data_IF_168402570143
#
_entry.id   IF_168402570143
#
_cell.length_a   1.000
_cell.length_b   1.000
_cell.length_c   1.000
_cell.angle_alpha   90.00
_cell.angle_beta   90.00
_cell.angle_gamma   90.00
#
_symmetry.space_group_name_H-M   'P 1'
#
loop_
_entity.id
_entity.type
_entity.pdbx_description
1 polymer ?
#
# COMPACT_ATOMS: atom_id res chain seq x y z
N UNK A 1 8.17 6.84 7.60
CA UNK A 1 9.46 6.85 8.36
C UNK A 1 10.49 5.69 8.93
N UNK A 2 11.77 5.87 8.54
CA UNK A 2 12.86 4.66 8.31
C UNK A 2 13.28 4.56 9.59
N UNK A 3 12.70 3.36 10.64
CA UNK A 3 13.26 3.98 11.76
C UNK A 3 15.05 3.91 11.99
N UNK A 4 15.72 4.29 12.96
CA UNK A 4 16.81 3.28 13.14
C UNK A 4 17.14 2.12 13.64
N UNK A 5 17.95 1.61 12.79
CA UNK A 5 18.34 0.25 12.69
C UNK A 5 19.57 -0.36 13.87
N UNK A 6 18.80 -1.20 14.32
CA UNK A 6 19.67 -1.79 15.41
C UNK A 6 19.45 -3.34 15.06
N UNK A 7 20.29 -3.85 16.38
CA UNK A 7 20.76 -5.76 16.41
C UNK A 7 19.15 -6.75 16.16
N UNK A 8 19.05 -7.83 15.75
CA UNK A 8 17.46 -8.02 16.28
C UNK A 8 17.84 -9.69 16.12
N UNK A 9 17.37 -10.11 17.10
CA UNK A 9 17.80 -11.66 16.81
C UNK A 9 19.33 -11.71 16.26
N UNK A 10 19.20 -12.99 15.09
CA UNK A 10 20.55 -13.40 14.61
C UNK A 10 20.70 -12.15 13.63
N UNK A 11 19.82 -11.56 13.20
CA UNK A 11 20.31 -10.26 12.26
C UNK A 11 20.93 -8.89 12.88
N UNK A 12 21.77 -8.47 11.94
CA UNK A 12 22.80 -7.70 12.30
C UNK A 12 22.18 -6.49 12.19
N UNK A 13 22.71 -5.37 12.77
CA UNK A 13 22.41 -3.76 12.50
C UNK A 13 22.28 -3.39 11.20
N UNK A 14 23.20 -3.91 10.52
CA UNK A 14 23.22 -3.64 9.07
C UNK A 14 22.30 -4.30 7.73
N UNK A 15 21.76 -5.75 8.62
CA UNK A 15 20.56 -6.69 7.75
C UNK A 15 19.41 -5.64 8.16
N UNK A 16 19.13 -5.34 9.47
CA UNK A 16 17.61 -4.61 9.93
C UNK A 16 18.04 -3.72 8.72
N UNK A 17 18.99 -2.86 8.57
CA UNK A 17 18.86 -1.47 7.93
C UNK A 17 18.87 -2.04 6.37
N UNK A 18 18.54 -2.54 5.88
CA UNK A 18 18.99 -3.15 5.02
C UNK A 18 17.32 -3.80 4.37
N UNK A 19 16.95 -4.44 5.64
CA UNK A 19 15.69 -4.88 5.53
C UNK A 19 14.23 -3.80 5.81
N UNK A 20 14.67 -2.29 6.51
CA UNK A 20 13.68 -1.37 6.56
C UNK A 20 13.43 -0.46 4.97
N UNK A 21 14.74 -0.40 4.29
CA UNK A 21 15.20 0.13 3.51
C UNK A 21 14.37 -0.47 2.08
N UNK A 22 14.40 -1.74 1.32
CA UNK A 22 13.95 -2.73 0.91
C UNK A 22 12.28 -2.58 1.52
N UNK A 23 12.10 -2.38 2.48
CA UNK A 23 10.33 -2.04 2.40
C UNK A 23 10.11 -0.92 2.65
N UNK A 24 11.13 0.16 2.64
CA UNK A 24 10.34 1.59 2.33
C UNK A 24 10.20 1.77 0.89
N UNK A 25 11.21 0.58 0.14
CA UNK A 25 11.23 0.99 -1.91
C UNK A 25 9.65 0.18 -2.39
N UNK A 26 9.72 -1.02 -1.52
CA UNK A 26 8.37 -1.76 -1.90
C UNK A 26 7.35 -0.75 -2.03
N UNK A 27 6.99 -0.24 -0.64
CA UNK A 27 5.84 0.62 -0.07
C UNK A 27 5.82 1.79 -1.12
N UNK A 28 7.05 2.62 -1.35
CA UNK A 28 7.17 3.56 -2.47
C UNK A 28 6.70 3.57 -3.52
N UNK A 29 7.38 2.34 -4.69
CA UNK A 29 6.98 1.55 -5.39
C UNK A 29 5.23 1.13 -5.22
N UNK A 30 4.98 0.86 -4.39
CA UNK A 30 3.01 0.23 -4.48
C UNK A 30 2.34 1.24 -3.95
N UNK A 31 3.10 2.48 -3.37
CA UNK A 31 1.86 3.74 -3.02
C UNK A 31 2.11 4.72 -3.85
N UNK A 32 3.31 5.37 -4.13
CA UNK A 32 4.00 6.29 -4.41
C UNK A 32 4.24 6.55 -6.41
N UNK A 33 4.59 5.13 -6.40
CA UNK A 33 5.03 5.65 -8.50
C UNK A 33 3.68 6.39 -8.66
N UNK A 34 4.37 7.55 -9.88
CA UNK A 34 3.31 7.93 -10.38
C UNK A 34 2.65 7.14 -11.98
N UNK A 35 3.47 6.35 -12.62
CA UNK A 35 2.58 5.61 -13.52
C UNK A 35 1.18 4.29 -13.18
N UNK A 36 1.63 3.81 -11.94
CA UNK A 36 1.03 2.91 -11.47
C UNK A 36 -0.15 3.40 -11.27
N UNK A 37 0.18 4.39 -10.11
CA UNK A 37 -1.28 5.37 -9.38
C UNK A 37 -2.09 5.71 -10.69
N UNK A 38 -1.52 6.48 -11.73
CA UNK A 38 -2.10 6.54 -13.40
C UNK A 38 -2.96 5.60 -14.04
N UNK A 39 -3.24 4.23 -13.54
CA UNK A 39 -3.37 3.16 -14.01
C UNK A 39 -2.68 2.31 -14.85
N UNK A 40 -1.63 2.35 -14.94
CA UNK A 40 -0.27 1.96 -15.47
C UNK A 40 0.05 0.64 -15.13
N UNK A 41 0.97 -0.09 -15.94
CA UNK A 41 1.18 -1.02 -14.83
C UNK A 41 2.18 -1.04 -13.90
N UNK A 42 2.09 -1.86 -12.83
CA UNK A 42 2.82 -1.82 -11.79
C UNK A 42 4.39 -2.22 -11.71
N UNK A 43 5.48 -1.92 -12.58
CA UNK A 43 6.85 -2.43 -13.08
C UNK A 43 7.86 -2.30 -12.12
N UNK A 44 7.24 -0.85 -11.73
CA UNK A 44 8.33 -0.50 -10.36
C UNK A 44 8.18 -1.59 -8.99
N UNK A 45 6.74 -1.89 -8.70
CA UNK A 45 6.92 -2.43 -7.78
C UNK A 45 6.93 -4.06 -7.96
N UNK A 46 6.45 -4.62 -9.46
CA UNK A 46 6.90 -5.88 -9.27
C UNK A 46 8.42 -6.32 -9.60
N UNK A 47 9.21 -5.57 -10.09
CA UNK A 47 10.72 -5.45 -10.25
C UNK A 47 11.70 -5.42 -9.04
N UNK A 48 10.50 -5.41 -7.59
CA UNK A 48 11.06 -5.39 -6.25
C UNK A 48 10.75 -6.64 -5.30
N UNK A 49 9.36 -7.28 -6.16
CA UNK A 49 8.96 -8.43 -5.66
C UNK A 49 9.98 -10.00 -5.74
N UNK A 50 10.15 -10.66 -4.85
CA UNK A 50 10.42 -12.02 -5.14
C UNK A 50 9.97 -12.53 -6.09
N UNK A 51 10.91 -13.47 -7.35
CA UNK A 51 10.52 -13.65 -8.63
C UNK A 51 8.95 -14.83 -8.76
N UNK A 52 8.77 -15.01 -7.58
CA UNK A 52 7.48 -16.13 -7.76
C UNK A 52 6.34 -15.06 -7.29
N UNK A 53 6.32 -14.09 -6.12
CA UNK A 53 5.28 -13.27 -6.15
C UNK A 53 5.34 -12.11 -7.25
N UNK A 54 6.39 -12.10 -7.96
CA UNK A 54 6.16 -11.06 -9.21
C UNK A 54 5.17 -11.72 -10.21
N UNK A 55 5.60 -13.52 -10.79
CA UNK A 55 5.11 -13.85 -11.37
C UNK A 55 3.38 -13.86 -11.03
N UNK A 56 3.40 -14.21 -9.87
CA UNK A 56 2.00 -13.94 -9.51
C UNK A 56 1.23 -12.80 -9.65
N UNK A 57 1.57 -11.54 -8.84
CA UNK A 57 1.11 -10.57 -9.44
C UNK A 57 1.30 -10.16 -11.28
N UNK A 58 1.63 -10.36 -12.01
CA UNK A 58 1.75 -10.21 -13.29
C UNK A 58 0.72 -10.78 -14.07
N UNK A 59 0.50 -12.23 -13.39
CA UNK A 59 -0.21 -12.86 -13.86
C UNK A 59 -1.76 -12.59 -13.71
N UNK A 60 -2.10 -12.16 -12.61
CA UNK A 60 -3.28 -12.25 -12.42
C UNK A 60 -3.51 -10.47 -12.25
N UNK A 61 -2.77 -9.52 -12.83
CA UNK A 61 -3.27 -8.39 -12.82
C UNK A 61 -4.52 -8.01 -13.56
N UNK A 62 -5.33 -7.19 -13.45
CA UNK A 62 -6.56 -6.47 -14.01
C UNK A 62 -7.14 -8.12 -14.16
N UNK A 63 -7.39 -8.77 -12.97
CA UNK A 63 -7.86 -10.00 -13.41
C UNK A 63 -9.51 -10.10 -13.10
N UNK A 64 -10.12 -10.95 -14.12
CA UNK A 64 -11.82 -10.41 -13.91
C UNK A 64 -12.73 -11.45 -12.52
N UNK A 65 -11.85 -12.46 -12.32
CA UNK A 65 -12.08 -12.89 -10.67
C UNK A 65 -11.48 -11.73 -9.73
N UNK A 66 -12.56 -11.66 -8.95
CA UNK A 66 -11.61 -10.21 -8.05
C UNK A 66 -10.86 -10.95 -6.91
N UNK A 67 -11.27 -12.18 -6.83
CA UNK A 67 -10.47 -12.64 -5.67
C UNK A 67 -9.03 -12.95 -6.02
N UNK A 68 -8.79 -12.86 -7.55
CA UNK A 68 -7.45 -13.42 -7.99
C UNK A 68 -6.91 -12.24 -8.02
N UNK A 69 -7.44 -10.64 -8.46
CA UNK A 69 -7.10 -9.71 -8.84
C UNK A 69 -5.93 -9.27 -8.49
N UNK A 70 -4.93 -9.22 -8.98
CA UNK A 70 -3.67 -8.07 -8.30
C UNK A 70 -3.79 -6.81 -8.04
N UNK A 71 -4.34 -6.12 -8.96
CA UNK A 71 -4.46 -4.78 -9.23
C UNK A 71 -4.17 -4.16 -7.83
N UNK A 72 -5.22 -4.86 -6.89
CA UNK A 72 -5.56 -3.89 -5.33
C UNK A 72 -4.51 -4.09 -4.46
N UNK A 73 -3.59 -4.84 -4.98
CA UNK A 73 -1.95 -4.78 -4.35
C UNK A 73 -1.42 -3.63 -4.15
N UNK A 74 -1.55 -2.40 -5.43
CA UNK A 74 -0.74 -1.48 -5.61
C UNK A 74 -2.29 -0.40 -5.22
N UNK A 75 -1.46 1.05 -5.24
CA UNK A 75 -2.68 2.03 -5.43
C UNK A 75 -2.63 2.67 -6.69
N UNK A 76 -3.84 2.24 -7.07
CA UNK A 76 -4.03 2.80 -8.96
C UNK A 76 -5.04 2.98 -8.87
N UNK A 77 -5.39 4.46 -9.12
CA UNK A 77 -6.50 5.24 -9.41
C UNK A 77 -7.44 4.45 -10.49
N UNK A 78 -8.60 4.47 -11.23
CA UNK A 78 -9.59 4.09 -11.89
C UNK A 78 -9.12 5.08 -12.99
N UNK A 79 -9.45 4.71 -14.60
CA UNK A 79 -9.11 5.43 -15.82
C UNK A 79 -10.15 6.34 -15.87
N UNK A 80 -9.38 7.46 -15.73
CA UNK A 80 -10.07 9.00 -16.23
C UNK A 80 -10.98 9.88 -15.04
N UNK A 81 -10.89 8.44 -13.56
CA UNK A 81 -11.43 9.55 -12.43
C UNK A 81 -10.22 10.57 -11.37
N UNK A 82 -9.40 10.19 -12.17
CA UNK A 82 -8.54 11.39 -10.86
C UNK A 82 -7.36 11.82 -11.79
N UNK A 83 -6.98 13.18 -11.27
CA UNK A 83 -5.46 13.58 -12.28
C UNK A 83 -5.27 13.94 -10.43
N UNK A 84 -3.80 13.73 -10.37
CA UNK A 84 -3.07 13.74 -9.31
C UNK A 84 -2.84 15.70 -9.52
N UNK A 85 -3.00 16.22 -7.89
CA UNK A 85 -2.77 17.77 -7.71
C UNK A 85 -1.18 17.86 -7.60
N UNK A 86 -0.52 18.02 -8.23
CA UNK A 86 1.28 18.61 -7.93
C UNK A 86 1.74 17.77 -7.53
N UNK A 87 2.65 17.45 -7.41
CA UNK A 87 4.15 16.78 -7.03
C UNK A 87 3.96 16.11 -5.57
N UNK A 88 3.45 16.10 -4.37
CA UNK A 88 3.57 16.21 -3.40
C UNK A 88 2.40 15.03 -2.87
N UNK A 89 3.01 14.14 -2.41
CA UNK A 89 1.92 12.93 -1.92
C UNK A 89 2.15 13.09 0.05
N UNK A 90 1.22 13.00 0.58
CA UNK A 90 1.78 13.18 2.18
C UNK A 90 1.80 11.59 2.67
N UNK A 91 2.95 11.38 3.14
CA UNK A 91 3.04 9.93 3.83
C UNK A 91 3.50 9.73 5.45
N UNK A 92 2.61 9.10 5.73
CA UNK A 92 2.89 8.86 7.79
C UNK A 92 2.73 7.59 8.19
N UNK A 93 3.56 7.45 8.60
CA UNK A 93 3.67 5.82 9.10
C UNK A 93 4.74 5.40 9.97
N UNK A 94 5.00 4.28 10.37
CA UNK A 94 6.18 3.70 11.10
C UNK A 94 5.87 2.41 10.35
N UNK A 95 7.13 1.65 11.06
CA UNK A 95 7.46 0.16 10.53
C UNK A 95 8.92 -0.18 11.93
N UNK A 96 8.48 -1.30 12.02
CA UNK A 96 9.43 -1.86 13.44
C UNK A 96 9.60 -3.46 12.97
N UNK A 97 10.92 -3.64 13.02
CA UNK A 97 11.39 -5.02 12.82
C UNK A 97 11.41 -6.11 14.22
N UNK A 98 11.41 -7.37 14.34
CA UNK A 98 11.24 -8.48 15.41
C UNK A 98 11.80 -9.96 14.71
N UNK A 99 12.55 -10.55 15.91
CA UNK A 99 12.69 -12.03 15.35
C UNK A 99 11.65 -12.78 14.87
N UNK A 100 11.69 -13.87 14.18
CA UNK A 100 10.41 -14.91 14.28
C UNK A 100 11.44 -16.22 13.76
N UNK A 101 10.81 -17.43 13.55
CA UNK A 101 11.12 -18.73 13.11
C UNK A 101 10.45 -18.54 11.97
N UNK A 102 11.52 -18.80 10.93
CA UNK A 102 10.64 -19.46 9.60
C UNK A 102 9.62 -20.66 9.56
N UNK A 103 9.35 -21.25 8.67
CA UNK A 103 8.52 -22.42 8.49
C UNK A 103 9.61 -23.54 8.39
N UNK A 104 10.69 -23.22 7.86
CA UNK A 104 11.98 -24.31 8.03
C UNK A 104 12.95 -24.22 9.60
N UNK A 105 12.03 -23.35 10.62
CA UNK A 105 12.85 -23.21 11.69
C UNK A 105 14.21 -22.42 11.88
N UNK A 106 14.33 -22.00 10.89
CA UNK A 106 15.82 -21.02 10.70
C UNK A 106 15.23 -19.53 10.91
N UNK A 107 15.95 -18.32 11.22
CA UNK A 107 15.80 -17.68 11.79
C UNK A 107 15.71 -16.78 10.61
N UNK A 108 14.42 -15.84 10.82
CA UNK A 108 13.79 -14.99 10.02
C UNK A 108 13.69 -13.41 10.66
N UNK A 109 13.59 -12.36 9.73
CA UNK A 109 13.32 -10.54 10.18
C UNK A 109 11.98 -10.73 9.84
N UNK A 110 10.96 -10.28 10.65
CA UNK A 110 9.60 -9.92 9.93
C UNK A 110 9.95 -8.45 9.97
N UNK A 111 9.60 -7.13 9.34
CA UNK A 111 9.51 -6.04 9.04
C UNK A 111 8.07 -5.68 8.87
N UNK A 112 7.45 -5.06 10.58
CA UNK A 112 5.77 -4.45 10.14
C UNK A 112 5.66 -3.63 9.48
N UNK A 113 4.58 -2.79 8.90
CA UNK A 113 4.20 -1.29 8.80
C UNK A 113 2.93 -0.95 8.83
N UNK A 114 2.88 0.33 9.30
CA UNK A 114 1.78 0.58 8.83
C UNK A 114 1.70 1.85 8.74
N UNK A 115 1.28 2.46 7.51
CA UNK A 115 0.74 3.39 6.64
C UNK A 115 -0.15 4.05 6.22
N UNK A 116 0.10 5.44 5.94
CA UNK A 116 -1.29 5.97 5.20
C UNK A 116 -0.37 7.28 4.44
N UNK A 117 -1.14 7.10 3.20
CA UNK A 117 -0.76 7.94 2.04
C UNK A 117 -1.95 8.71 1.47
N UNK A 118 -1.79 9.61 1.28
CA UNK A 118 -3.14 10.93 1.08
C UNK A 118 -2.99 11.56 -0.09
N UNK A 119 -3.45 11.70 -0.95
CA UNK A 119 -3.32 11.85 -2.51
C UNK A 119 -4.18 13.27 -2.53
N UNK A 120 -3.86 14.20 -2.76
CA UNK A 120 -4.99 15.01 -3.55
C UNK A 120 -5.04 14.98 -5.39
N UNK A 121 -6.30 15.09 -5.40
CA UNK A 121 -6.72 14.75 -6.37
C UNK A 121 -7.78 15.46 -7.05
N UNK A 122 -8.03 15.82 -8.67
CA UNK A 122 -8.83 16.56 -9.79
C UNK A 122 -9.67 15.27 -9.95
N UNK A 123 -10.94 15.98 -9.97
CA UNK A 123 -11.80 15.33 -11.28
C UNK A 123 -11.81 15.68 -12.25
N UNK A 124 -10.95 15.20 -13.34
CA UNK A 124 -10.98 15.78 -14.87
C UNK A 124 -12.13 16.23 -15.71
N UNK A 125 -11.26 16.97 -16.02
CA UNK A 125 -12.64 18.06 -16.55
C UNK A 125 -13.43 18.78 -15.72
N UNK A 126 -13.00 18.94 -14.43
CA UNK A 126 -13.93 19.93 -13.78
C UNK A 126 -12.82 20.88 -12.93
N UNK A 127 -13.69 21.72 -12.10
CA UNK A 127 -12.91 22.09 -11.31
C UNK A 127 -12.41 20.87 -9.59
N UNK A 128 -13.37 20.48 -9.45
CA UNK A 128 -13.32 19.60 -8.18
C UNK A 128 -11.95 19.20 -7.61
N UNK A 129 -11.64 19.30 -6.52
CA UNK A 129 -10.99 18.66 -5.95
C UNK A 129 -11.12 17.82 -4.49
N UNK A 130 -10.46 16.51 -4.22
CA UNK A 130 -10.49 15.79 -3.42
C UNK A 130 -9.42 15.50 -2.80
N UNK A 131 -9.44 14.58 -1.28
CA UNK A 131 -8.29 13.67 -0.61
C UNK A 131 -8.97 12.59 -0.64
N UNK A 132 -7.96 11.88 -1.21
CA UNK A 132 -8.08 10.36 -0.91
C UNK A 132 -6.64 9.72 0.06
N UNK A 133 -7.07 8.95 1.37
CA UNK A 133 -6.17 8.27 2.11
C UNK A 133 -6.27 6.49 1.57
N UNK A 134 -5.06 6.48 1.36
CA UNK A 134 -5.08 5.03 1.37
C UNK A 134 -3.87 4.42 2.48
N UNK A 135 -4.63 3.48 3.31
CA UNK A 135 -4.17 2.73 4.56
C UNK A 135 -3.86 1.47 3.96
N UNK A 136 -2.80 1.21 4.76
CA UNK A 136 -1.91 -0.50 4.74
C UNK A 136 -1.13 -0.58 5.83
N UNK A 137 -1.26 -1.74 6.71
CA UNK A 137 -0.85 -2.19 7.99
C UNK A 137 -0.34 -3.99 7.36
N UNK A 138 0.97 -4.37 7.56
CA UNK A 138 1.18 -5.38 6.79
C UNK A 138 2.87 -6.15 7.37
N UNK A 139 3.12 -6.39 6.42
CA UNK A 139 4.73 -7.29 6.27
C UNK A 139 5.22 -7.79 5.34
N UNK A 140 6.75 -7.70 5.81
CA UNK A 140 7.99 -7.88 4.88
C UNK A 140 8.60 -9.25 5.99
N UNK A 141 9.16 -10.30 5.00
CA UNK A 141 9.29 -11.14 5.93
C UNK A 141 11.44 -11.29 5.45
N UNK A 142 12.25 -11.60 5.75
CA UNK A 142 13.56 -11.09 5.56
C UNK A 142 14.60 -12.42 6.00
N UNK A 143 14.85 -13.25 5.55
CA UNK A 143 15.71 -14.90 5.65
C UNK A 143 17.12 -14.48 4.91
N UNK A 144 18.13 -15.52 5.18
CA UNK A 144 18.93 -16.22 4.12
C UNK A 144 19.05 -17.58 4.21
N UNK A 145 19.27 -17.74 2.87
CA UNK A 145 18.88 -19.50 2.62
C UNK A 145 20.59 -19.83 2.82
N UNK A 146 21.40 -19.51 3.36
CA UNK A 146 22.56 -19.71 4.07
C UNK A 146 23.31 -19.04 4.98
N UNK A 147 24.13 -18.98 5.46
CA UNK A 147 24.89 -18.58 6.79
C UNK A 147 26.04 -17.43 5.08
N UNK A 148 25.85 -16.16 5.66
CA UNK A 148 26.40 -15.39 4.63
C UNK A 148 26.02 -14.78 3.49
N UNK A 149 25.05 -15.61 3.13
CA UNK A 149 24.29 -15.00 1.45
C UNK A 149 23.73 -14.19 1.80
N UNK A 150 22.75 -13.88 0.61
CA UNK A 150 22.11 -12.56 0.13
C UNK A 150 20.90 -12.88 1.11
N UNK A 151 20.72 -11.26 1.45
CA UNK A 151 19.27 -11.21 2.39
C UNK A 151 17.77 -11.30 1.89
N UNK A 152 17.43 -12.51 1.39
CA UNK A 152 15.85 -12.47 0.54
C UNK A 152 14.92 -11.77 1.68
N UNK A 153 14.25 -11.81 0.44
CA UNK A 153 12.78 -11.20 0.98
C UNK A 153 11.60 -11.52 0.32
N UNK A 154 10.12 -11.41 1.59
CA UNK A 154 8.89 -12.18 0.73
C UNK A 154 7.96 -10.99 1.70
N UNK A 155 6.92 -10.05 0.12
CA UNK A 155 5.69 -9.34 0.81
C UNK A 155 4.55 -10.57 1.64
N UNK A 156 4.14 -10.70 2.65
CA UNK A 156 3.07 -11.48 3.63
C UNK A 156 2.36 -10.69 3.06
N UNK A 157 1.93 -9.47 2.25
CA UNK A 157 0.49 -9.51 2.27
C UNK A 157 0.46 -8.14 3.20
N UNK A 158 -1.21 -7.59 3.32
CA UNK A 158 -1.22 -6.87 3.98
C UNK A 158 -2.88 -7.41 4.96
N UNK A 159 -1.87 -7.20 6.33
CA UNK A 159 -3.10 -7.64 7.42
C UNK A 159 -4.17 -6.89 7.74
N UNK A 160 -3.51 -5.76 7.37
CA UNK A 160 -5.89 -4.51 7.08
C UNK A 160 -5.62 -3.78 6.44
N UNK A 161 -6.55 -3.05 5.24
CA UNK A 161 -5.98 -2.07 4.33
C UNK A 161 -7.57 -1.67 3.88
N UNK A 162 -7.38 -0.26 4.25
CA UNK A 162 -8.99 0.61 3.65
C UNK A 162 -8.75 2.10 2.85
N UNK A 163 -9.45 2.32 2.62
CA UNK A 163 -9.31 3.67 1.95
C UNK A 163 -10.48 4.63 2.04
N UNK A 164 -10.54 5.48 2.06
CA UNK A 164 -11.14 7.05 2.84
C UNK A 164 -11.26 7.89 1.44
N UNK A 165 -12.34 8.76 0.97
CA UNK A 165 -12.69 9.76 -0.02
C UNK A 165 -12.59 8.69 -1.19
N UNK A 166 -13.20 7.97 -1.12
CA UNK A 166 -13.47 6.69 -1.92
C UNK A 166 -15.11 6.30 -2.29
N UNK A 167 -15.26 5.86 -3.38
CA UNK A 167 -16.67 4.88 -3.76
C UNK A 167 -15.89 3.52 -3.18
N UNK A 168 -16.95 2.71 -2.11
CA UNK A 168 -17.24 1.82 -1.69
C UNK A 168 -16.85 0.46 -2.28
N UNK A 169 -17.94 0.74 -4.20
CA UNK A 169 -17.70 -0.08 -4.94
C UNK A 169 -17.54 0.99 -6.42
N UNK A 170 -16.86 0.35 -7.53
CA UNK A 170 -16.40 -1.59 -7.80
C UNK A 170 -15.36 -1.90 -6.85
N UNK A 171 -15.47 -3.34 -6.88
CA UNK A 171 -14.11 -3.92 -6.08
C UNK A 171 -13.22 -4.55 -7.46
N UNK A 172 -12.63 -3.66 -7.63
CA UNK A 172 -12.21 -4.29 -9.21
C UNK A 172 -10.28 -3.88 -9.38
N UNK A 173 -9.98 -3.50 -7.63
CA UNK A 173 -9.16 -3.39 -7.66
C UNK A 173 -8.39 -1.85 -7.89
N UNK A 174 -9.09 -0.69 -8.09
CA UNK A 174 -9.03 0.23 -8.74
C UNK A 174 -9.51 1.25 -7.61
N UNK A 175 -8.87 2.54 -6.89
CA UNK A 175 -9.30 3.81 -6.25
C UNK A 175 -9.97 4.31 -7.07
N UNK A 176 -11.30 4.48 -6.37
CA UNK A 176 -12.82 5.53 -7.20
C UNK A 176 -13.02 6.28 -6.24
N UNK A 177 -12.05 8.14 -6.78
CA UNK A 177 -11.95 8.86 -5.54
C UNK A 177 -13.70 9.60 -5.82
N UNK A 178 -14.37 10.11 -4.78
CA UNK A 178 -15.40 10.53 -4.16
C UNK A 178 -15.27 12.16 -4.12
N UNK A 179 -16.10 12.93 -4.63
CA UNK A 179 -15.86 14.33 -4.88
C UNK A 179 -17.02 15.10 -4.33
N UNK A 180 -16.34 16.48 -3.75
CA UNK A 180 -17.95 16.85 -2.89
C UNK A 180 -18.62 17.74 -4.10
N UNK A 181 -20.14 17.39 -4.15
CA UNK A 181 -20.45 18.42 -4.94
C UNK A 181 -20.59 17.59 -6.62
N UNK A 182 -20.18 16.37 -6.34
CA UNK A 182 -20.22 15.36 -7.82
C UNK A 182 -21.48 14.65 -7.54
N UNK A 183 -22.12 13.96 -8.79
CA UNK A 183 -23.17 13.26 -8.73
C UNK A 183 -22.55 11.99 -8.11
N UNK A 184 -22.52 10.72 -6.90
CA UNK A 184 -22.40 10.03 -7.10
C UNK A 184 -22.29 8.89 -8.66
N UNK A 185 -21.59 8.02 -8.46
CA UNK A 185 -21.04 7.62 -9.59
C UNK A 185 -20.74 5.65 -9.36
N UNK A 186 -20.82 5.20 -8.18
CA UNK A 186 -20.84 4.24 -7.26
C UNK A 186 -21.51 4.17 -5.64
N UNK A 187 -21.33 2.78 -5.35
CA UNK A 187 -21.98 2.93 -3.40
C UNK A 187 -20.64 4.24 -2.64
N UNK A 188 -21.65 5.30 -2.14
CA UNK A 188 -21.08 5.97 -1.04
C UNK A 188 -20.72 5.82 0.08
N UNK A 189 -19.63 5.83 0.75
CA UNK A 189 -19.20 5.26 2.29
C UNK A 189 -20.30 5.83 3.06
N UNK A 190 -20.91 5.27 3.65
CA UNK A 190 -21.73 5.85 5.14
C UNK A 190 -21.06 5.82 6.31
N UNK A 191 -21.72 6.79 7.12
CA UNK A 191 -20.93 7.16 8.56
C UNK A 191 -20.20 8.26 8.26
N UNK A 192 -19.56 8.28 9.82
CA UNK A 192 -18.75 9.34 10.18
C UNK A 192 -17.64 9.68 9.31
N UNK A 193 -17.75 11.23 8.86
CA UNK A 193 -15.80 12.15 8.35
C UNK A 193 -15.13 11.46 9.03
N UNK A 194 -14.09 11.05 8.49
CA UNK A 194 -12.73 10.61 9.13
C UNK A 194 -11.70 11.56 8.52
N UNK A 195 -10.99 11.82 9.84
CA UNK A 195 -9.40 12.48 9.83
C UNK A 195 -8.44 11.48 9.13
N UNK A 196 -7.94 11.95 8.01
CA UNK A 196 -7.10 11.34 6.76
C UNK A 196 -6.02 10.98 7.83
N UNK A 197 -5.65 11.40 8.75
CA UNK A 197 -4.63 11.58 9.96
C UNK A 197 -4.82 10.94 10.95
N UNK A 198 -5.99 10.67 11.38
CA UNK A 198 -6.01 10.21 12.93
C UNK A 198 -6.09 8.98 12.85
N UNK A 199 -5.15 8.37 14.09
CA UNK A 199 -4.90 6.97 14.57
C UNK A 199 -5.93 6.58 15.25
N UNK A 200 -6.81 5.69 14.40
CA UNK A 200 -7.91 4.71 15.26
C UNK A 200 -7.72 3.53 13.77
N UNK A 201 -9.05 2.68 14.41
CA UNK A 201 -8.89 1.23 13.84
C UNK A 201 -9.97 1.94 12.61
N UNK A 202 -10.31 1.36 11.47
CA UNK A 202 -11.45 1.63 11.02
C UNK A 202 -12.79 1.15 11.89
N UNK A 203 -13.67 2.04 10.95
CA UNK A 203 -14.97 1.66 11.56
C UNK A 203 -16.03 0.58 10.88
N UNK A 204 -14.81 -0.72 10.79
CA UNK A 204 -15.42 -2.26 10.50
C UNK A 204 -15.57 -1.99 8.73
N UNK A 205 -15.65 -1.37 7.87
CA UNK A 205 -16.12 -0.96 6.38
C UNK A 205 -14.65 -0.57 5.32
N UNK A 206 -14.02 -1.26 4.52
CA UNK A 206 -13.08 -0.96 3.89
C UNK A 206 -13.05 0.15 3.28
N UNK A 207 -13.73 0.93 3.05
CA UNK A 207 -14.32 2.03 2.89
C UNK A 207 -14.83 2.92 3.65
N UNK A 208 -14.44 4.50 3.77
CA UNK A 208 -14.87 5.53 4.45
C UNK A 208 -15.06 6.81 3.74
N UNK A 209 -15.48 7.59 4.53
CA UNK A 209 -15.70 9.16 4.07
C UNK A 209 -14.40 9.95 4.57
N UNK A 210 -13.78 11.12 3.90
CA UNK A 210 -12.89 12.12 4.29
C UNK A 210 -12.79 13.46 4.32
N UNK A 211 -12.68 13.74 5.94
CA UNK A 211 -12.72 15.41 6.09
C UNK A 211 -11.82 16.39 5.05
N UNK A 212 -12.24 17.24 4.92
CA UNK A 212 -11.83 18.18 5.18
C UNK A 212 -11.03 18.96 5.83
N UNK A 213 -9.99 19.09 5.56
CA UNK A 213 -9.64 19.85 6.60
C UNK A 213 -9.31 21.72 6.17
#
# INVERSE_FOLDING_TARGET
MVPQAVKVGAFSRKDVGAAYRTAKKMLSAAYLDRVTLLGGKPAAFARLLDPEQRKDLLKNLDHKNQKKNSRGEVASFAKGQAELVGDVIKVQGKMSAKPRKGDDGGPELRVTYEYRFVYAVRKPGTGLIARVMAYDKGAYDFWRDAPGGSLRHWWMGSDDRWQAGVECEPDDGFIWPTYPGAAPTGVQPSGPVQDAYAYGKSTDEDCSSVGDI
#
